data_IF_736221511341
#
_entry.id   IF_736221511341
#
_cell.length_a   1.000
_cell.length_b   1.000
_cell.length_c   1.000
_cell.angle_alpha   90.00
_cell.angle_beta   90.00
_cell.angle_gamma   90.00
#
_symmetry.space_group_name_H-M   'P 1'
#
loop_
_entity.id
_entity.type
_entity.pdbx_description
1 polymer ?
#
# COMPACT_ATOMS: atom_id res chain seq x y z
N UNK A 1 -13.88 3.82 15.78
CA UNK A 1 -14.53 4.39 15.86
C UNK A 1 -15.37 4.49 14.42
N UNK A 2 -16.21 4.53 14.14
CA UNK A 2 -17.32 4.40 13.31
C UNK A 2 -16.65 5.46 12.22
N UNK A 3 -16.99 4.84 10.79
CA UNK A 3 -16.16 5.18 9.46
C UNK A 3 -16.84 6.43 8.86
N UNK A 4 -18.47 6.87 9.36
CA UNK A 4 -19.35 8.03 9.52
C UNK A 4 -18.55 8.91 10.54
N UNK A 5 -18.20 9.21 11.69
CA UNK A 5 -17.84 9.80 12.79
C UNK A 5 -16.31 10.35 12.19
N UNK A 6 -15.30 9.22 11.30
CA UNK A 6 -14.14 9.75 11.32
C UNK A 6 -14.04 11.01 9.90
N UNK A 7 -15.03 10.49 8.99
CA UNK A 7 -15.61 11.22 8.01
C UNK A 7 -15.94 13.00 8.09
N UNK A 8 -17.31 12.91 9.56
CA UNK A 8 -17.46 14.14 10.02
C UNK A 8 -16.31 15.09 10.47
N UNK A 9 -15.67 14.50 11.17
CA UNK A 9 -14.47 15.13 11.70
C UNK A 9 -13.01 15.64 10.92
N UNK A 10 -12.92 14.86 9.85
CA UNK A 10 -12.03 15.40 8.68
C UNK A 10 -12.21 16.35 7.67
N UNK A 11 -13.47 16.72 7.69
CA UNK A 11 -14.56 17.66 6.61
C UNK A 11 -13.78 19.00 7.12
N UNK A 12 -13.52 20.02 6.00
CA UNK A 12 -13.72 19.57 4.92
C UNK A 12 -12.53 19.31 4.08
N UNK A 13 -11.23 19.17 4.70
CA UNK A 13 -9.73 18.84 4.31
C UNK A 13 -9.70 17.47 3.50
N UNK A 14 -10.49 16.34 4.56
CA UNK A 14 -10.93 15.27 3.96
C UNK A 14 -11.54 14.54 2.86
N UNK A 15 -12.08 15.33 2.23
CA UNK A 15 -12.64 15.27 1.34
C UNK A 15 -11.85 15.34 0.04
N UNK A 16 -10.94 15.83 -0.40
CA UNK A 16 -10.02 15.59 -1.26
C UNK A 16 -8.63 15.14 -0.83
N UNK A 17 -8.83 14.50 0.02
CA UNK A 17 -7.72 13.75 0.91
C UNK A 17 -6.42 14.60 1.29
N UNK A 18 -6.30 16.10 1.04
CA UNK A 18 -5.25 16.58 1.29
C UNK A 18 -4.81 16.72 2.98
N UNK A 19 -5.59 16.73 3.75
CA UNK A 19 -5.63 16.19 5.23
C UNK A 19 -4.47 14.80 5.68
N UNK A 20 -4.04 14.05 4.51
CA UNK A 20 -3.53 12.50 4.27
C UNK A 20 -2.89 12.54 3.53
N UNK A 21 -2.26 13.58 2.89
CA UNK A 21 -1.14 13.46 1.97
C UNK A 21 0.38 13.44 3.02
N UNK A 22 0.10 13.78 3.97
CA UNK A 22 1.26 13.18 4.72
C UNK A 22 1.10 12.42 5.90
N UNK A 23 2.21 11.17 5.54
CA UNK A 23 2.34 10.26 6.62
C UNK A 23 3.31 10.12 7.51
N UNK A 24 2.65 9.36 8.88
CA UNK A 24 3.98 9.57 9.63
C UNK A 24 5.02 8.56 9.19
N UNK A 25 6.12 8.76 10.23
CA UNK A 25 7.37 7.87 10.07
C UNK A 25 8.29 7.80 8.61
N UNK A 26 8.84 6.88 7.60
CA UNK A 26 9.26 6.85 6.40
C UNK A 26 8.35 6.75 5.13
N UNK A 27 7.02 6.92 5.47
CA UNK A 27 6.07 7.05 4.17
C UNK A 27 6.07 8.50 4.07
N UNK A 28 6.10 9.51 4.72
CA UNK A 28 6.55 11.06 4.50
C UNK A 28 5.15 11.62 3.75
N UNK A 29 5.16 12.45 2.85
CA UNK A 29 4.17 13.02 2.03
C UNK A 29 4.30 12.52 0.48
N UNK A 30 2.80 11.89 -0.13
CA UNK A 30 2.60 11.68 -1.32
C UNK A 30 2.87 12.36 -2.03
N UNK A 31 3.81 13.21 -2.43
CA UNK A 31 4.10 13.72 -3.65
C UNK A 31 5.64 13.48 -3.36
N UNK A 32 6.37 12.93 -2.40
CA UNK A 32 7.91 12.90 -2.49
C UNK A 32 8.16 11.57 -3.04
N UNK A 33 7.36 11.24 -4.01
CA UNK A 33 7.72 10.36 -4.84
C UNK A 33 9.04 10.29 -5.63
N UNK A 34 10.12 11.56 -5.22
CA UNK A 34 11.34 11.96 -5.98
C UNK A 34 12.44 11.62 -4.79
N UNK A 35 12.60 11.68 -3.27
CA UNK A 35 12.95 10.92 -2.55
C UNK A 35 13.47 9.87 -2.20
N UNK A 36 12.89 9.04 -3.52
CA UNK A 36 13.22 7.50 -3.52
C UNK A 36 14.64 7.36 -4.20
N UNK A 37 15.43 7.36 -3.56
CA UNK A 37 16.35 5.86 -3.34
C UNK A 37 15.03 5.09 -3.49
N UNK A 38 14.96 4.19 -4.37
CA UNK A 38 14.06 3.57 -4.87
C UNK A 38 12.58 2.99 -4.00
N UNK A 39 11.63 2.41 -4.61
CA UNK A 39 10.80 1.81 -3.57
C UNK A 39 10.73 1.02 -2.67
N UNK A 40 11.81 0.65 -2.75
CA UNK A 40 12.62 -0.28 -1.99
C UNK A 40 14.05 0.25 -0.89
N UNK A 41 13.95 1.17 -0.21
CA UNK A 41 14.69 1.70 0.62
C UNK A 41 15.71 2.72 0.29
N UNK A 42 16.72 2.70 0.78
CA UNK A 42 18.08 3.93 0.49
C UNK A 42 18.58 4.40 -0.72
N UNK A 43 19.18 5.14 -0.79
CA UNK A 43 19.40 5.94 -2.46
C UNK A 43 20.75 4.78 -3.18
N UNK A 44 20.45 3.86 -3.70
CA UNK A 44 21.44 2.36 -3.89
C UNK A 44 21.09 2.19 -5.51
N UNK A 45 21.69 2.25 -6.35
CA UNK A 45 21.55 1.89 -7.79
C UNK A 45 21.20 0.53 -8.06
N UNK A 46 21.63 -0.38 -7.20
CA UNK A 46 21.24 -1.60 -7.54
C UNK A 46 19.91 -1.78 -6.89
N UNK A 47 19.16 -1.40 -5.20
CA UNK A 47 18.16 -1.65 -5.43
C UNK A 47 17.26 -0.87 -6.06
N UNK A 48 17.26 -0.05 -7.15
CA UNK A 48 16.84 0.91 -7.71
C UNK A 48 16.37 0.13 -8.95
N UNK A 49 17.19 -0.66 -9.28
CA UNK A 49 17.14 -1.89 -10.65
C UNK A 49 16.19 -2.75 -10.23
N UNK A 50 16.04 -3.37 -9.06
CA UNK A 50 16.01 -4.35 -8.36
C UNK A 50 14.11 -4.17 -8.21
N UNK A 51 14.42 -2.94 -7.44
CA UNK A 51 12.73 -2.22 -7.65
C UNK A 51 11.69 -1.77 -9.00
N UNK A 52 12.55 -1.77 -9.85
CA UNK A 52 12.29 -1.39 -11.23
C UNK A 52 12.10 -3.08 -12.06
N UNK A 53 12.39 -3.84 -12.03
CA UNK A 53 12.36 -5.37 -12.48
C UNK A 53 11.17 -5.75 -11.22
N UNK A 54 10.91 -5.44 -10.21
CA UNK A 54 10.07 -6.63 -9.44
C UNK A 54 8.66 -5.56 -9.59
N UNK A 55 8.75 -4.42 -9.84
CA UNK A 55 7.32 -3.80 -10.13
C UNK A 55 7.11 -3.47 -11.54
N UNK A 56 8.23 -4.24 -12.56
CA UNK A 56 7.64 -4.64 -14.00
C UNK A 56 7.02 -5.66 -13.93
N UNK A 57 8.06 -7.13 -13.65
CA UNK A 57 7.50 -8.45 -13.65
C UNK A 57 7.00 -9.19 -12.81
N UNK A 58 6.54 -8.07 -11.53
CA UNK A 58 5.80 -8.90 -10.09
C UNK A 58 4.80 -7.98 -9.98
N UNK A 59 4.29 -6.96 -10.83
CA UNK A 59 3.49 -6.16 -10.00
C UNK A 59 2.06 -6.42 -9.73
N UNK A 60 1.46 -7.60 -9.88
CA UNK A 60 0.41 -8.56 -9.31
C UNK A 60 0.83 -9.35 -7.87
N UNK A 61 1.92 -9.85 -8.05
CA UNK A 61 1.93 -10.38 -6.67
C UNK A 61 2.75 -9.56 -5.72
N UNK A 62 2.96 -8.30 -6.03
CA UNK A 62 3.61 -7.42 -4.73
C UNK A 62 2.36 -6.58 -4.54
N UNK A 63 1.52 -6.42 -4.62
CA UNK A 63 -0.13 -5.69 -4.76
C UNK A 63 -0.92 -6.33 -3.56
N UNK A 64 -0.79 -8.14 -4.00
CA UNK A 64 -1.13 -9.41 -3.11
C UNK A 64 -0.38 -9.26 -2.14
N UNK A 65 0.88 -8.90 -1.78
CA UNK A 65 1.87 -9.44 -0.47
C UNK A 65 1.09 -8.25 0.34
N UNK A 66 1.55 -6.90 -0.57
CA UNK A 66 0.81 -5.65 0.55
C UNK A 66 -0.66 -5.32 0.63
N UNK A 67 -1.11 -6.07 0.02
CA UNK A 67 -2.53 -6.29 0.87
C UNK A 67 -2.78 -7.16 1.85
N UNK A 68 -2.09 -8.06 1.37
CA UNK A 68 -1.52 -9.45 2.69
C UNK A 68 -1.16 -8.62 4.50
N UNK A 69 -0.56 -8.02 3.83
CA UNK A 69 0.38 -7.11 5.01
C UNK A 69 -0.52 -6.08 5.59
N UNK A 70 -1.41 -5.67 4.75
CA UNK A 70 -1.96 -4.54 5.54
C UNK A 70 -3.29 -5.32 6.27
N UNK A 71 -3.81 -6.79 5.96
CA UNK A 71 -4.12 -7.07 7.03
C UNK A 71 -3.39 -8.33 8.55
N UNK A 72 -2.52 -8.17 8.30
CA UNK A 72 -1.24 -9.02 9.15
C UNK A 72 -1.99 -10.46 8.70
N UNK A 73 -1.94 -10.89 7.58
CA UNK A 73 -2.12 -12.14 6.83
C UNK A 73 -0.33 -12.76 6.21
N UNK A 74 -1.10 -14.29 5.96
CA UNK A 74 0.09 -14.76 5.11
C UNK A 74 -0.46 -14.28 3.36
N UNK A 75 0.46 -14.13 2.75
CA UNK A 75 -0.05 -14.44 0.79
C UNK A 75 -0.70 -14.95 0.73
N UNK A 76 -1.70 -15.24 -0.11
CA UNK A 76 -2.35 -16.68 -0.69
C UNK A 76 -3.21 -16.19 -1.72
N UNK A 77 -3.28 -17.39 -2.71
CA UNK A 77 -3.87 -17.17 -3.80
C UNK A 77 -5.12 -16.87 -3.63
N UNK A 78 -6.02 -17.37 -2.90
CA UNK A 78 -7.47 -17.41 -2.61
C UNK A 78 -7.34 -16.47 -1.10
N UNK A 79 -7.95 -15.52 -0.93
CA UNK A 79 -8.35 -14.60 -1.70
C UNK A 79 -7.71 -13.03 -2.29
N UNK A 80 -6.16 -12.58 -1.98
CA UNK A 80 -4.95 -11.88 -1.69
C UNK A 80 -4.94 -11.75 -3.96
N UNK A 81 -4.57 -12.87 -4.25
CA UNK A 81 -4.28 -12.86 -5.87
C UNK A 81 -5.43 -12.59 -6.58
N UNK A 82 -6.73 -13.26 -6.06
CA UNK A 82 -7.98 -13.42 -6.84
C UNK A 82 -8.19 -11.53 -6.97
N UNK A 83 -8.87 -10.98 -6.00
CA UNK A 83 -9.07 -9.79 -5.49
C UNK A 83 -8.34 -9.18 -5.64
N UNK A 84 -7.28 -8.97 -6.00
CA UNK A 84 -6.21 -7.88 -6.52
C UNK A 84 -6.02 -7.50 -8.05
N UNK A 85 -6.25 -9.05 -8.65
CA UNK A 85 -6.52 -9.12 -9.81
C UNK A 85 -7.53 -8.12 -10.53
N UNK A 86 -8.94 -8.53 -9.67
CA UNK A 86 -9.90 -8.34 -10.61
C UNK A 86 -10.99 -7.61 -9.83
N UNK A 87 -10.46 -6.59 -8.86
CA UNK A 87 -11.18 -5.71 -7.73
C UNK A 87 -10.09 -4.51 -7.48
N UNK A 88 -9.57 -3.57 -8.98
CA UNK A 88 -8.88 -2.45 -8.81
C UNK A 88 -9.44 -1.00 -7.38
N UNK A 89 -10.18 -1.91 -6.63
CA UNK A 89 -11.55 -1.06 -5.48
C UNK A 89 -10.37 -1.32 -4.66
N UNK A 90 -9.75 -2.35 -4.76
CA UNK A 90 -8.92 -3.24 -2.97
C UNK A 90 -8.12 -2.65 -2.85
N UNK A 91 -7.16 -1.70 -3.59
CA UNK A 91 -5.88 -0.53 -3.45
C UNK A 91 -6.22 0.73 -2.00
N UNK A 92 -8.07 0.88 -2.23
CA UNK A 92 -8.49 1.77 -2.06
C UNK A 92 -8.58 1.35 -0.22
N UNK A 93 -8.76 0.11 0.20
CA UNK A 93 -9.19 -0.65 1.26
C UNK A 93 -7.40 -0.50 1.78
N UNK A 94 -6.59 -1.23 0.98
CA UNK A 94 -5.48 -1.24 1.33
C UNK A 94 -4.53 -0.41 1.79
N UNK A 95 -4.83 1.05 1.17
CA UNK A 95 -4.82 2.41 1.56
C UNK A 95 -4.86 2.62 3.25
N UNK A 96 -6.03 2.23 3.04
CA UNK A 96 -7.26 2.89 4.28
C UNK A 96 -6.36 1.84 5.57
N UNK A 97 -5.94 0.78 4.93
CA UNK A 97 -5.75 -0.16 6.31
C UNK A 97 -4.09 0.30 6.85
N UNK A 98 -3.56 0.58 5.83
CA UNK A 98 -2.03 1.12 6.37
C UNK A 98 -1.88 2.05 6.62
N UNK A 99 -2.65 3.54 6.36
CA UNK A 99 -2.66 4.76 7.08
C UNK A 99 -3.53 4.88 8.64
N UNK A 100 -4.09 3.58 8.40
CA UNK A 100 -4.95 3.65 10.00
C UNK A 100 -3.50 2.99 10.89
N UNK A 101 -2.83 1.61 10.31
CA UNK A 101 -1.80 1.51 10.92
C UNK A 101 -0.53 2.04 11.57
N UNK A 102 -0.48 2.95 10.92
CA UNK A 102 0.68 4.19 10.67
C UNK A 102 -0.01 5.40 11.49
N UNK A 103 -0.79 5.18 12.00
CA UNK A 103 -1.53 6.13 13.04
C UNK A 103 -1.58 7.30 12.74
N UNK A 104 -2.14 7.33 10.98
CA UNK A 104 -2.17 8.49 10.15
C UNK A 104 -3.62 9.08 10.40
N UNK A 105 -4.15 9.89 10.71
CA UNK A 105 -5.23 11.04 10.61
C UNK A 105 -5.86 11.04 9.49
N UNK A 106 -6.99 11.27 9.00
CA UNK A 106 -7.37 11.09 7.62
C UNK A 106 -8.82 10.36 7.35
N UNK A 107 -9.40 10.35 6.40
CA UNK A 107 -10.34 9.40 6.64
C UNK A 107 -10.72 8.70 4.40
N UNK A 108 -11.79 7.49 4.94
CA UNK A 108 -11.63 6.72 3.57
C UNK A 108 -12.14 7.44 2.09
N UNK A 109 -12.60 8.75 2.32
CA UNK A 109 -12.89 9.27 0.87
C UNK A 109 -11.30 10.00 0.55
N UNK A 110 -11.02 10.14 1.51
CA UNK A 110 -9.39 11.25 0.75
C UNK A 110 -8.78 10.04 0.59
N UNK A 111 -8.72 8.68 1.09
CA UNK A 111 -7.78 7.94 0.35
C UNK A 111 -8.38 7.35 -1.16
N UNK A 112 -9.31 7.34 -0.91
CA UNK A 112 -10.25 7.09 -2.51
C UNK A 112 -9.72 8.18 -3.39
N UNK A 113 -10.22 9.51 -3.43
CA UNK A 113 -8.74 10.34 -4.02
C UNK A 113 -7.56 10.32 -4.16
N UNK A 114 -6.67 10.07 -3.25
CA UNK A 114 -5.50 9.58 -3.34
C UNK A 114 -5.19 8.82 -4.31
N UNK A 115 -6.16 7.74 -4.52
CA UNK A 115 -5.70 6.55 -5.23
C UNK A 115 -6.44 6.75 -6.25
N UNK A 116 -7.31 7.08 -6.44
CA UNK A 116 -7.85 7.31 -8.26
C UNK A 116 -7.45 8.78 -8.49
N UNK A 117 -7.88 9.91 -7.99
CA UNK A 117 -8.13 11.23 -9.19
C UNK A 117 -6.62 11.78 -9.08
N UNK A 118 -5.99 11.94 -7.97
CA UNK A 118 -4.56 12.66 -8.15
C UNK A 118 -3.56 12.11 -8.13
N UNK A 119 -2.94 10.67 -7.50
CA UNK A 119 -2.10 11.03 -6.90
C UNK A 119 -1.31 8.65 -7.20
N UNK A 120 -2.06 8.48 -8.10
CA UNK A 120 -1.86 6.94 -8.03
C UNK A 120 -0.76 6.59 -8.01
N UNK A 121 0.45 6.72 -9.03
CA UNK A 121 1.71 6.04 -8.56
C UNK A 121 2.33 6.58 -7.12
N UNK A 122 2.40 8.10 -7.06
CA UNK A 122 2.63 8.44 -6.02
C UNK A 122 2.16 7.58 -4.27
N UNK A 123 0.60 7.74 -4.53
CA UNK A 123 0.13 7.04 -3.33
C UNK A 123 0.52 5.18 -3.28
N UNK A 124 1.02 5.07 -4.47
CA UNK A 124 1.20 3.20 -4.17
C UNK A 124 3.31 3.35 -4.00
N UNK A 125 3.80 4.35 -3.90
CA UNK A 125 5.28 4.50 -3.53
C UNK A 125 4.64 5.02 -1.82
N UNK A 126 3.78 6.02 -1.83
CA UNK A 126 3.72 6.32 -0.42
C UNK A 126 3.49 5.09 0.83
N UNK A 127 2.58 3.74 -0.03
CA UNK A 127 1.89 2.65 0.85
C UNK A 127 3.07 1.56 1.02
N UNK A 128 4.34 2.08 -0.23
CA UNK A 128 5.74 0.81 -0.07
C UNK A 128 6.08 1.23 1.11
N UNK A 129 6.43 2.32 0.90
CA UNK A 129 7.93 3.66 1.95
C UNK A 129 6.82 3.17 3.95
N UNK A 130 5.75 2.91 3.53
CA UNK A 130 4.85 2.76 4.94
C UNK A 130 5.05 1.73 5.50
N UNK A 131 5.59 0.05 4.73
CA UNK A 131 5.71 -0.63 5.46
C UNK A 131 7.15 -1.28 4.82
N UNK A 132 7.46 -1.85 5.92
CA UNK A 132 9.15 -3.02 5.51
C UNK A 132 9.63 -3.55 4.16
N UNK A 133 10.45 -3.23 3.40
CA UNK A 133 10.47 -3.97 2.07
C UNK A 133 9.99 -5.34 1.96
N UNK A 134 10.57 -5.82 2.95
CA UNK A 134 10.29 -7.07 2.94
C UNK A 134 8.89 -7.97 3.06
N UNK A 135 8.10 -7.21 3.41
CA UNK A 135 6.57 -7.31 3.33
C UNK A 135 5.54 -7.25 1.97
N UNK A 136 6.60 -6.30 0.91
CA UNK A 136 6.06 -6.46 -0.29
C UNK A 136 6.82 -6.61 -1.40
N UNK A 137 7.94 -6.42 -1.36
CA UNK A 137 9.31 -7.21 -2.38
C UNK A 137 9.37 -9.09 -2.44
N UNK A 138 9.14 -9.43 -3.93
CA UNK A 138 9.28 -10.91 -4.03
C UNK A 138 10.95 -10.80 -4.65
N UNK A 139 11.71 -10.08 -5.25
CA UNK A 139 13.03 -10.28 -5.52
C UNK A 139 13.74 -9.27 -4.80
N UNK A 140 15.17 -9.63 -4.12
CA UNK A 140 15.82 -11.38 -4.16
C UNK A 140 15.47 -12.33 -2.83
N UNK A 141 13.93 -12.35 -2.39
CA UNK A 141 13.85 -12.85 -1.05
C UNK A 141 13.21 -14.31 -1.98
N UNK A 142 14.12 -15.31 -1.80
CA UNK A 142 13.47 -16.58 -1.63
C UNK A 142 14.59 -17.41 -0.47
N UNK A 143 14.08 -16.81 0.31
CA UNK A 143 14.47 -17.57 2.06
C UNK A 143 13.40 -18.76 2.04
N UNK A 144 12.20 -18.19 1.40
CA UNK A 144 10.78 -19.18 1.65
C UNK A 144 10.06 -18.68 0.47
N UNK A 145 9.72 -19.45 -0.36
CA UNK A 145 8.60 -19.35 -1.30
C UNK A 145 7.40 -19.74 -0.12
N UNK A 146 7.31 -18.75 0.32
CA UNK A 146 5.82 -18.99 0.85
C UNK A 146 4.76 -19.52 -0.09
N UNK A 147 4.45 -21.13 -0.34
CA UNK A 147 3.74 -21.37 -1.47
C UNK A 147 2.56 -21.12 -1.05
N UNK A 148 1.96 -19.87 -1.57
CA UNK A 148 0.47 -19.65 -1.79
C UNK A 148 -0.50 -20.38 -0.99
N UNK A 149 -0.60 -20.89 -0.03
CA UNK A 149 -1.31 -20.97 0.68
C UNK A 149 -2.96 -21.48 0.47
N UNK A 150 -3.73 -21.99 -0.13
CA UNK A 150 -5.51 -22.00 -0.22
C UNK A 150 -5.49 -21.11 1.15
N UNK A 151 -6.09 -19.77 1.15
CA UNK A 151 -6.85 -18.87 2.01
C UNK A 151 -8.59 -18.67 2.25
N UNK A 152 -8.62 -18.65 3.15
CA UNK A 152 -10.38 -18.54 2.96
C UNK A 152 -10.76 -16.72 3.74
N UNK A 153 -9.80 -16.07 3.97
CA UNK A 153 -10.27 -15.18 4.94
C UNK A 153 -10.28 -13.99 4.23
N UNK A 154 -11.18 -13.18 4.03
CA UNK A 154 -11.41 -12.03 2.54
C UNK A 154 -11.16 -10.97 3.21
N UNK A 155 -11.68 -10.75 4.75
CA UNK A 155 -11.93 -8.82 5.83
C UNK A 155 -11.48 -9.41 7.46
N UNK A 156 -11.19 -8.81 7.96
CA UNK A 156 -10.97 -8.70 9.68
C UNK A 156 -11.81 -7.85 10.42
#
# INVERSE_FOLDING_TARGET
MSICGEINRTAPLGLFGLDQCGWRGSAGFVWEFWKLAPCCGAPDFANGILCFLNCLFCLPCILCKTYASSLDDVCSIWPHCFMVLLCPCLRWFTRYNLRKRNGTDGNIIGDFFCVFCCCAPCAMCQEYRSIEMARWRIVPEPSRLQFFTPGCRLLR
#
